data_IF_179186733324
#
_entry.id   IF_179186733324
#
_cell.length_a   1.000
_cell.length_b   1.000
_cell.length_c   1.000
_cell.angle_alpha   90.00
_cell.angle_beta   90.00
_cell.angle_gamma   90.00
#
_symmetry.space_group_name_H-M   'P 1'
#
loop_
_entity.id
_entity.type
_entity.pdbx_description
1 polymer ?
#
# COMPACT_ATOMS: atom_id res chain seq x y z
N UNK A 1 12.10 -3.16 -18.22
CA UNK A 1 10.61 -3.44 -17.79
C UNK A 1 10.87 -3.94 -15.98
N UNK A 2 10.26 -2.81 -15.33
CA UNK A 2 10.78 -3.33 -13.81
C UNK A 2 10.06 -4.45 -13.52
N UNK A 3 11.47 -4.93 -12.83
CA UNK A 3 10.93 -5.89 -11.59
C UNK A 3 10.25 -5.70 -10.39
N UNK A 4 8.90 -5.72 -10.70
CA UNK A 4 7.82 -5.20 -9.99
C UNK A 4 7.49 -6.36 -8.64
N UNK A 5 8.63 -7.09 -8.26
CA UNK A 5 8.21 -8.40 -7.45
C UNK A 5 9.21 -8.35 -6.65
N UNK A 6 9.45 -8.14 -5.24
CA UNK A 6 10.54 -8.64 -4.07
C UNK A 6 10.47 -9.89 -3.33
N UNK A 7 11.15 -10.15 -3.02
CA UNK A 7 10.93 -11.24 -1.96
C UNK A 7 11.03 -12.97 -2.68
N UNK A 8 11.48 -13.71 -1.89
CA UNK A 8 11.32 -15.31 -1.99
C UNK A 8 10.29 -16.09 -1.78
N UNK A 9 10.38 -16.44 -0.12
CA UNK A 9 9.05 -16.78 0.42
C UNK A 9 7.74 -16.17 0.96
N UNK A 10 8.46 -14.82 1.29
CA UNK A 10 7.42 -13.95 1.49
C UNK A 10 7.75 -12.82 0.81
N UNK A 11 6.58 -12.71 -0.64
CA UNK A 11 6.98 -11.98 -2.00
C UNK A 11 5.63 -10.90 -2.20
N UNK A 12 6.00 -9.83 -2.63
CA UNK A 12 4.94 -8.66 -2.70
C UNK A 12 5.48 -8.18 -4.27
N UNK A 13 4.39 -8.53 -4.87
CA UNK A 13 4.22 -8.09 -6.15
C UNK A 13 3.52 -6.82 -6.98
N UNK A 14 3.78 -5.62 -7.05
CA UNK A 14 2.92 -4.25 -7.48
C UNK A 14 2.39 -4.46 -8.42
N UNK A 15 1.27 -3.60 -8.84
CA UNK A 15 0.59 -3.50 -10.10
C UNK A 15 -0.21 -1.96 -10.36
N UNK A 16 -0.31 -1.49 -10.80
CA UNK A 16 -1.03 -0.33 -11.58
C UNK A 16 -0.10 0.89 -12.21
N UNK A 17 -0.70 2.14 -12.31
CA UNK A 17 0.43 3.55 -12.60
C UNK A 17 -0.64 4.34 -11.91
N UNK A 18 0.10 5.53 -11.39
CA UNK A 18 -0.30 6.65 -10.90
C UNK A 18 -1.57 7.61 -11.16
N UNK A 19 -1.65 7.43 -12.63
CA UNK A 19 -3.18 7.84 -13.24
C UNK A 19 -3.79 6.66 -14.01
N UNK A 20 -3.39 5.64 -13.62
CA UNK A 20 -4.20 4.07 -13.98
C UNK A 20 -5.61 4.19 -13.21
N UNK A 21 -6.59 3.50 -12.98
CA UNK A 21 -7.66 3.24 -12.69
C UNK A 21 -7.85 2.82 -10.88
N UNK A 22 -6.65 1.95 -10.92
CA UNK A 22 -6.35 1.76 -9.60
C UNK A 22 -5.19 1.42 -9.46
N UNK A 23 -4.25 1.09 -8.31
CA UNK A 23 -2.93 0.60 -7.85
C UNK A 23 -3.33 -0.56 -6.62
N UNK A 24 -2.27 -1.41 -6.83
CA UNK A 24 -2.48 -2.28 -5.62
C UNK A 24 -1.00 -3.35 -5.80
N UNK A 25 -0.99 -4.32 -4.88
CA UNK A 25 -0.16 -5.02 -4.65
C UNK A 25 -0.79 -6.88 -4.09
N UNK A 26 0.10 -7.78 -4.48
CA UNK A 26 -0.07 -9.69 -4.13
C UNK A 26 0.69 -9.31 -3.47
N UNK A 27 0.38 -10.13 -2.02
CA UNK A 27 0.94 -11.00 -1.05
C UNK A 27 1.42 -12.19 -0.90
N UNK A 28 2.37 -13.33 -1.09
CA UNK A 28 2.24 -14.04 -1.07
C UNK A 28 3.44 -14.63 0.36
N UNK A 29 2.93 -15.94 0.54
CA UNK A 29 3.99 -16.42 1.98
C UNK A 29 3.58 -15.95 3.09
N UNK A 30 2.50 -15.17 3.82
CA UNK A 30 1.73 -14.86 4.20
C UNK A 30 1.27 -16.34 5.27
N UNK A 31 1.44 -16.21 6.62
CA UNK A 31 1.45 -17.61 7.39
C UNK A 31 -0.01 -17.61 7.74
N UNK A 32 -0.90 -18.38 7.67
CA UNK A 32 -1.70 -19.17 7.94
C UNK A 32 -2.32 -18.35 9.70
N UNK A 33 -4.07 -17.96 10.09
CA UNK A 33 -3.93 -16.82 10.99
C UNK A 33 -3.87 -15.97 11.30
N UNK A 34 -2.99 -15.31 10.38
CA UNK A 34 -2.79 -14.10 10.84
C UNK A 34 -4.12 -13.43 10.19
N UNK A 35 -4.74 -12.75 11.47
CA UNK A 35 -5.97 -11.81 10.99
C UNK A 35 -5.35 -10.15 10.74
N UNK A 36 -5.81 -9.82 9.31
CA UNK A 36 -5.97 -8.80 8.75
C UNK A 36 -7.38 -8.23 8.40
N UNK A 37 -7.78 -6.74 8.84
CA UNK A 37 -8.91 -5.96 8.78
C UNK A 37 -8.35 -5.36 7.67
N UNK A 38 -8.97 -4.24 6.67
CA UNK A 38 -8.78 -3.35 6.05
C UNK A 38 -8.55 -2.22 6.94
N UNK A 39 -9.45 -1.37 7.92
CA UNK A 39 -8.74 -0.87 8.86
C UNK A 39 -7.54 -0.62 9.31
N UNK A 40 -6.81 -2.03 9.65
CA UNK A 40 -5.58 -1.60 9.97
C UNK A 40 -4.62 -1.24 8.40
N UNK A 41 -5.07 -1.61 7.42
CA UNK A 41 -4.52 -0.67 6.24
C UNK A 41 -4.78 -0.07 5.93
N UNK A 42 -6.22 0.86 6.26
CA UNK A 42 -6.65 2.06 6.01
C UNK A 42 -5.58 3.25 6.76
N UNK A 43 -5.21 2.42 8.42
CA UNK A 43 -4.35 3.10 9.25
C UNK A 43 -3.14 3.42 8.76
N UNK A 44 -2.50 2.68 8.50
CA UNK A 44 -0.80 2.49 7.81
C UNK A 44 -1.07 3.06 6.88
N UNK A 45 -1.92 3.38 5.51
CA UNK A 45 -1.91 4.20 4.47
C UNK A 45 -1.96 5.71 5.14
N UNK A 46 -2.90 5.88 6.00
CA UNK A 46 -3.26 7.10 6.67
C UNK A 46 -1.91 7.68 6.88
N UNK A 47 -0.93 6.82 7.78
CA UNK A 47 0.66 7.30 8.35
C UNK A 47 1.44 7.99 7.40
N UNK A 48 1.16 7.60 6.05
CA UNK A 48 2.21 8.43 5.02
C UNK A 48 0.98 9.81 4.21
N UNK A 49 -0.23 9.79 4.75
CA UNK A 49 -0.55 11.19 4.25
C UNK A 49 0.49 12.10 4.70
N UNK A 50 0.46 13.04 4.14
CA UNK A 50 1.57 14.52 4.94
C UNK A 50 0.72 14.51 5.89
N UNK A 51 0.70 15.00 7.07
CA UNK A 51 0.23 15.60 8.24
C UNK A 51 -0.71 16.68 8.20
N UNK A 52 -1.83 17.32 8.74
CA UNK A 52 -2.14 18.46 8.60
C UNK A 52 -1.78 19.83 8.71
N UNK A 53 -0.43 19.94 8.54
CA UNK A 53 0.31 21.10 8.58
C UNK A 53 -0.08 22.34 8.73
N UNK A 54 -0.24 23.11 9.14
CA UNK A 54 -0.79 24.50 8.80
C UNK A 54 0.06 25.03 7.18
N UNK A 55 1.17 24.12 6.87
CA UNK A 55 2.17 24.53 5.72
C UNK A 55 1.66 23.12 4.28
N UNK A 56 0.92 22.73 4.67
CA UNK A 56 0.29 21.54 3.42
C UNK A 56 -0.80 22.21 2.96
N UNK A 57 -0.85 22.35 1.41
CA UNK A 57 -2.32 22.58 0.87
C UNK A 57 -2.92 21.62 1.53
N UNK A 58 -4.45 21.81 1.56
CA UNK A 58 -5.25 21.32 1.44
C UNK A 58 -5.92 19.79 0.62
N UNK A 59 -5.08 18.81 0.37
CA UNK A 59 -5.23 18.16 -0.37
C UNK A 59 -5.77 17.60 -0.17
N UNK A 60 -7.87 17.32 -0.26
CA UNK A 60 -8.84 15.80 0.01
C UNK A 60 -8.53 15.23 -1.53
N UNK A 61 -8.12 14.28 -1.52
CA UNK A 61 -8.36 12.84 -2.09
C UNK A 61 -10.18 12.61 -1.06
#
# INVERSE_FOLDING_TARGET
>A
MSSNTFGKLFRVTTWGESHGSAVGVIIDGCPAGLQITQGEIEAALAKRAPGGNFYVSQRRE
#
